data_IF_220769244656
#
_entry.id   IF_220769244656
#
_cell.length_a   1.000
_cell.length_b   1.000
_cell.length_c   1.000
_cell.angle_alpha   90.00
_cell.angle_beta   90.00
_cell.angle_gamma   90.00
#
_symmetry.space_group_name_H-M   'P 1'
#
loop_
_entity.id
_entity.type
_entity.pdbx_description
1 polymer ?
#
# COMPACT_ATOMS: atom_id res chain seq x y z
N UNK A 1 -18.50 -16.65 18.11
CA UNK A 1 -17.78 -15.56 17.13
C UNK A 1 -16.69 -15.32 16.69
N UNK A 2 -16.58 -15.83 15.19
CA UNK A 2 -15.49 -15.71 14.53
C UNK A 2 -15.33 -13.73 14.02
N UNK A 3 -14.02 -13.65 14.70
CA UNK A 3 -14.03 -12.21 14.34
C UNK A 3 -12.61 -12.56 13.14
N UNK A 4 -13.41 -11.79 12.24
CA UNK A 4 -12.50 -11.66 10.83
C UNK A 4 -12.10 -9.96 10.94
N UNK A 5 -10.87 -9.63 10.14
CA UNK A 5 -10.53 -8.71 10.06
C UNK A 5 -11.26 -7.49 8.52
N UNK A 6 -11.74 -6.33 9.12
CA UNK A 6 -12.24 -5.88 7.96
C UNK A 6 -11.46 -5.10 7.17
N UNK A 7 -10.28 -4.16 7.87
CA UNK A 7 -9.46 -3.63 7.72
C UNK A 7 -7.94 -4.26 8.02
N UNK A 8 -6.95 -4.54 7.13
CA UNK A 8 -5.62 -4.83 7.46
C UNK A 8 -4.67 -3.83 6.72
N UNK A 9 -3.60 -3.17 7.55
CA UNK A 9 -2.47 -2.96 7.21
C UNK A 9 -1.23 -3.37 7.29
N UNK A 10 -0.64 -3.39 5.87
CA UNK A 10 0.78 -4.09 6.39
C UNK A 10 1.91 -2.94 6.20
N UNK A 11 3.00 -3.00 6.98
CA UNK A 11 3.85 -1.93 6.86
C UNK A 11 5.13 -2.39 6.92
N UNK A 12 5.86 -1.50 5.54
CA UNK A 12 7.21 -2.23 5.27
C UNK A 12 8.24 -0.95 5.45
N UNK A 13 9.46 -1.95 6.21
CA UNK A 13 10.17 -0.84 6.65
C UNK A 13 11.93 -0.92 5.88
N UNK A 14 12.58 -0.02 5.20
CA UNK A 14 13.65 -0.14 5.47
C UNK A 14 14.73 -0.68 6.31
N UNK A 15 16.08 -0.98 6.01
CA UNK A 15 16.71 -1.66 7.19
C UNK A 15 17.01 -0.74 8.38
N UNK A 16 17.09 0.67 8.35
CA UNK A 16 17.69 1.86 8.80
C UNK A 16 16.00 2.05 9.66
N UNK A 17 14.92 1.76 9.28
CA UNK A 17 13.73 1.64 10.05
C UNK A 17 12.87 2.63 9.95
N UNK A 18 13.42 3.30 8.61
CA UNK A 18 12.03 4.23 7.91
C UNK A 18 11.25 3.46 7.28
N UNK A 19 9.87 3.72 7.48
CA UNK A 19 8.55 3.35 6.39
C UNK A 19 8.71 3.60 4.87
N UNK A 20 8.98 2.53 4.23
CA UNK A 20 9.20 2.10 2.74
C UNK A 20 7.81 2.12 2.07
N UNK A 21 6.86 1.34 2.65
CA UNK A 21 5.53 1.26 1.85
C UNK A 21 4.79 1.13 3.15
N UNK A 22 3.61 1.20 3.03
CA UNK A 22 2.53 0.93 3.63
C UNK A 22 1.33 0.22 2.64
N UNK A 23 0.58 -0.92 2.61
CA UNK A 23 0.07 -1.64 2.11
C UNK A 23 -1.22 -1.84 3.15
N UNK A 24 -2.50 -1.25 2.64
CA UNK A 24 -3.80 -0.92 2.93
C UNK A 24 -5.01 -1.96 2.14
N UNK A 25 -5.49 -2.92 3.25
CA UNK A 25 -6.79 -4.00 2.64
C UNK A 25 -7.63 -3.44 3.24
N UNK A 26 -9.10 -3.32 2.15
CA UNK A 26 -10.18 -3.49 2.47
C UNK A 26 -11.02 -4.28 1.93
N UNK A 27 -12.13 -5.13 3.39
CA UNK A 27 -13.23 -6.24 2.61
C UNK A 27 -13.98 -5.67 1.43
N UNK A 28 -13.80 -6.73 0.39
CA UNK A 28 -14.54 -5.94 -0.83
C UNK A 28 -15.02 -7.42 -1.14
N UNK A 29 -16.32 -7.66 -1.64
CA UNK A 29 -17.01 -8.92 -2.07
C UNK A 29 -16.77 -10.03 -1.29
N UNK A 30 -16.12 -9.61 0.19
CA UNK A 30 -16.13 -10.93 1.02
C UNK A 30 -14.82 -11.41 1.21
N UNK A 31 -13.83 -10.95 0.35
CA UNK A 31 -12.14 -10.89 0.53
C UNK A 31 -11.62 -9.41 0.79
N UNK A 32 -10.60 -9.67 1.20
CA UNK A 32 -9.32 -8.59 1.52
C UNK A 32 -9.15 -7.90 0.38
N UNK A 33 -8.92 -7.04 -0.14
CA UNK A 33 -8.65 -6.29 -1.44
C UNK A 33 -7.76 -4.76 -1.34
N UNK A 34 -6.31 -5.39 -1.46
CA UNK A 34 -5.17 -4.01 -1.75
C UNK A 34 -5.95 -3.23 -2.71
N UNK A 35 -6.28 -2.07 -1.74
CA UNK A 35 -6.56 -1.21 -2.46
C UNK A 35 -5.78 -0.09 -2.65
N UNK A 36 -4.59 0.12 -1.70
CA UNK A 36 -3.94 1.30 -2.17
C UNK A 36 -2.70 0.50 -1.73
N UNK A 37 -1.58 1.17 -2.24
CA UNK A 37 -0.46 0.81 -1.73
C UNK A 37 0.38 2.10 -1.75
N UNK A 38 0.94 3.14 -0.62
CA UNK A 38 1.67 3.97 -0.30
C UNK A 38 3.40 3.99 -0.23
N UNK A 39 4.09 4.86 -0.93
CA UNK A 39 5.40 4.66 -0.93
C UNK A 39 5.78 5.73 -0.60
N UNK A 40 6.98 5.86 0.41
CA UNK A 40 7.78 6.65 1.01
C UNK A 40 9.04 6.78 0.38
N UNK A 41 9.47 8.05 -0.37
CA UNK A 41 11.22 8.07 -0.92
C UNK A 41 11.62 8.71 -0.69
N UNK A 42 12.92 8.70 -0.05
CA UNK A 42 13.83 9.25 1.16
C UNK A 42 15.26 9.32 0.06
N UNK A 43 16.22 10.08 0.41
CA UNK A 43 17.46 10.59 -0.37
C UNK A 43 17.89 9.11 -0.29
N UNK A 44 18.16 8.50 0.71
CA UNK A 44 18.94 7.42 0.85
C UNK A 44 18.09 5.93 1.87
N UNK A 45 18.74 5.13 1.80
CA UNK A 45 18.08 4.31 2.82
C UNK A 45 19.65 3.74 3.87
N UNK A 46 20.06 4.77 3.76
CA UNK A 46 21.44 4.59 4.74
C UNK A 46 21.36 4.57 6.29
N UNK A 47 20.26 5.71 6.66
CA UNK A 47 20.11 6.74 8.05
C UNK A 47 18.30 6.16 8.28
N UNK A 48 17.75 6.03 9.69
CA UNK A 48 16.61 6.52 9.84
C UNK A 48 16.21 8.08 9.19
N UNK A 49 15.16 8.00 8.39
CA UNK A 49 14.06 9.48 8.20
C UNK A 49 12.86 8.81 9.05
N UNK A 50 12.30 10.10 9.44
CA UNK A 50 10.87 10.20 9.96
C UNK A 50 10.10 10.39 8.63
N UNK A 51 9.15 10.03 8.50
CA UNK A 51 8.23 10.02 7.51
C UNK A 51 7.83 11.35 6.69
N UNK A 52 7.85 12.53 7.27
CA UNK A 52 8.14 14.08 6.92
C UNK A 52 9.11 14.50 6.12
N UNK A 53 10.50 13.32 6.24
CA UNK A 53 11.71 13.37 5.85
C UNK A 53 11.12 13.23 4.41
N UNK A 54 10.63 12.62 3.48
CA UNK A 54 10.75 12.02 2.46
C UNK A 54 10.63 12.85 1.70
N UNK A 55 11.17 12.98 0.30
CA UNK A 55 11.46 13.96 -0.59
C UNK A 55 9.90 13.37 -1.73
N UNK A 56 9.22 12.53 -1.49
CA UNK A 56 7.83 12.15 -2.05
C UNK A 56 7.35 10.97 -1.77
N UNK A 57 5.77 11.02 -1.97
CA UNK A 57 4.37 10.04 -1.63
C UNK A 57 4.43 9.45 -3.13
N UNK A 58 4.62 8.39 -3.03
CA UNK A 58 3.62 7.91 -4.26
C UNK A 58 2.56 7.05 -3.49
N UNK A 59 1.07 7.13 -3.71
CA UNK A 59 -0.33 6.48 -3.60
C UNK A 59 -0.91 6.01 -4.78
N UNK A 60 -0.49 4.92 -4.94
CA UNK A 60 -1.41 4.21 -6.30
C UNK A 60 -2.80 3.42 -5.57
N UNK A 61 -3.95 3.96 -5.97
CA UNK A 61 -5.60 3.38 -5.49
C UNK A 61 -5.71 2.65 -6.73
N UNK A 62 -5.88 1.55 -6.20
CA UNK A 62 -6.68 0.43 -6.99
C UNK A 62 -8.23 -0.03 -7.06
N UNK A 63 -8.57 -0.16 -7.81
CA UNK A 63 -10.11 -0.93 -8.28
C UNK A 63 -10.22 -2.45 -8.57
N UNK A 64 -11.26 -3.31 -8.03
CA UNK A 64 -11.43 -4.87 -8.57
C UNK A 64 -11.77 -4.65 -10.08
N UNK A 65 -12.09 -3.76 -10.68
CA UNK A 65 -11.91 -3.89 -12.01
C UNK A 65 -10.85 -3.50 -12.73
N UNK A 66 -9.70 -3.41 -12.23
CA UNK A 66 -7.79 -3.23 -13.15
C UNK A 66 -7.85 -1.91 -13.55
N UNK A 67 -8.73 -0.28 -12.41
CA UNK A 67 -8.25 0.66 -12.91
C UNK A 67 -7.93 1.09 -11.45
N UNK A 68 -7.35 2.12 -11.38
CA UNK A 68 -6.70 3.14 -10.60
C UNK A 68 -6.52 4.83 -11.12
N UNK A 69 -5.42 4.58 -9.71
CA UNK A 69 -5.23 6.52 -10.01
C UNK A 69 -3.89 6.04 -9.09
N UNK A 70 -2.65 6.91 -9.58
CA UNK A 70 -1.40 7.22 -8.87
C UNK A 70 -1.28 8.77 -8.50
N UNK A 71 -1.18 8.73 -7.56
CA UNK A 71 -1.11 10.19 -6.66
C UNK A 71 0.31 10.29 -6.48
N UNK A 72 1.36 11.69 -7.12
CA UNK A 72 2.42 11.73 -6.56
C UNK A 72 2.53 13.05 -5.77
N UNK A 73 3.31 13.17 -4.71
CA UNK A 73 3.43 14.42 -3.96
C UNK A 73 4.91 14.36 -4.14
N UNK A 74 5.46 15.33 -4.32
CA UNK A 74 6.57 15.95 -4.50
C UNK A 74 7.25 17.32 -2.46
N UNK A 75 8.01 16.58 -1.97
CA UNK A 75 7.64 18.00 -1.30
C UNK A 75 8.27 18.82 -1.05
N UNK A 76 9.33 19.20 -2.76
CA UNK A 76 10.04 20.21 -3.14
C UNK A 76 9.05 21.14 -3.90
N UNK A 77 8.41 20.29 -4.36
CA UNK A 77 7.25 20.99 -5.84
C UNK A 77 5.73 21.82 -5.41
N UNK A 78 5.46 22.00 -3.90
CA UNK A 78 4.36 22.16 -3.98
C UNK A 78 3.26 21.77 -4.68
N UNK A 79 2.95 20.45 -4.95
CA UNK A 79 2.46 20.24 -6.25
C UNK A 79 2.24 18.21 -5.79
N UNK A 80 0.85 18.15 -6.41
CA UNK A 80 0.29 16.55 -6.11
C UNK A 80 0.17 16.40 -7.89
N UNK A 81 0.81 15.77 -8.59
CA UNK A 81 0.35 14.88 -9.79
C UNK A 81 -0.69 13.56 -9.62
N UNK A 82 -1.71 13.79 -10.57
CA UNK A 82 -2.48 12.47 -10.55
C UNK A 82 -2.64 11.91 -11.93
N UNK A 83 -2.74 10.64 -11.77
CA UNK A 83 -2.28 10.07 -12.97
C UNK A 83 -2.85 8.58 -13.31
N UNK A 84 -4.65 8.61 -14.33
CA UNK A 84 -5.35 7.56 -14.01
C UNK A 84 -4.81 6.57 -14.88
N UNK A 85 -4.73 4.91 -14.50
CA UNK A 85 -4.35 4.06 -15.44
C UNK A 85 -5.58 2.76 -15.25
N UNK A 86 -5.64 2.13 -16.20
CA UNK A 86 -6.51 0.67 -16.51
C UNK A 86 -5.95 -0.31 -17.07
N UNK A 87 -6.51 -1.06 -17.18
CA UNK A 87 -5.97 -2.70 -17.39
C UNK A 87 -4.52 -3.55 -16.68
N UNK A 88 -4.42 -3.26 -15.47
CA UNK A 88 -4.02 -3.48 -13.97
C UNK A 88 -4.67 -4.55 -13.98
N UNK A 89 -3.45 -6.19 -13.85
CA UNK A 89 -3.96 -7.33 -13.15
C UNK A 89 -3.92 -7.01 -11.38
N UNK A 90 -4.95 -7.01 -11.12
CA UNK A 90 -5.37 -7.22 -9.79
C UNK A 90 -5.36 -8.22 -9.01
N UNK A 91 -5.16 -9.51 -9.73
CA UNK A 91 -5.42 -11.11 -9.49
C UNK A 91 -4.86 -11.26 -7.78
N UNK A 92 -3.86 -10.82 -8.13
CA UNK A 92 -2.78 -11.05 -6.94
C UNK A 92 -3.33 -9.63 -6.14
N UNK A 93 -4.17 -9.06 -5.77
CA UNK A 93 -4.46 -7.81 -4.52
C UNK A 93 -5.79 -8.68 -3.60
N UNK A 94 -6.16 -9.50 -4.15
CA UNK A 94 -7.10 -10.78 -3.83
C UNK A 94 -6.30 -11.48 -2.18
N UNK A 95 -6.83 -11.51 -0.98
CA UNK A 95 -6.76 -12.36 -0.08
C UNK A 95 -7.89 -12.95 0.58
N UNK A 96 -8.29 -13.90 1.11
CA UNK A 96 -9.26 -14.74 1.33
C UNK A 96 -9.30 -14.15 3.10
N UNK A 97 -10.40 -13.53 3.63
CA UNK A 97 -10.48 -13.25 5.08
C UNK A 97 -9.37 -13.59 5.73
N UNK A 98 -8.77 -13.00 6.76
CA UNK A 98 -8.21 -13.88 7.90
C UNK A 98 -8.85 -13.99 8.98
N UNK A 99 -9.60 -15.19 8.98
CA UNK A 99 -10.14 -15.93 9.61
C UNK A 99 -9.30 -16.25 10.92
N UNK A 100 -8.45 -16.63 11.07
CA UNK A 100 -7.50 -17.35 11.86
C UNK A 100 -5.99 -16.47 12.45
N UNK A 101 -5.90 -16.17 13.58
CA UNK A 101 -4.87 -14.85 14.65
C UNK A 101 -3.40 -15.98 13.72
N UNK A 102 -2.45 -15.24 13.45
CA UNK A 102 -1.19 -15.56 13.12
C UNK A 102 -1.00 -16.24 11.45
N UNK A 103 -1.93 -16.16 10.83
CA UNK A 103 -1.91 -16.63 9.21
C UNK A 103 -1.73 -15.19 8.41
N UNK A 104 -0.53 -14.91 8.98
CA UNK A 104 -0.36 -13.36 8.24
C UNK A 104 0.73 -13.09 6.73
N UNK A 105 0.78 -14.66 7.07
CA UNK A 105 2.53 -15.34 5.17
C UNK A 105 1.43 -14.52 4.13
N UNK A 106 0.05 -14.23 4.27
CA UNK A 106 -0.80 -14.25 2.99
C UNK A 106 -0.99 -12.85 2.28
N UNK A 107 -0.50 -11.72 3.44
CA UNK A 107 -0.78 -10.48 3.32
C UNK A 107 0.69 -9.54 3.43
N UNK A 108 1.21 -8.90 2.34
CA UNK A 108 2.33 -7.70 2.36
C UNK A 108 3.13 -8.01 1.51
N UNK A 109 2.60 -8.63 0.24
CA UNK A 109 3.78 -8.90 -0.95
C UNK A 109 2.90 -8.29 -2.03
N UNK A 110 3.42 -7.19 -2.95
CA UNK A 110 3.34 -6.58 -3.45
C UNK A 110 4.30 -6.38 -5.40
N UNK A 111 3.57 -5.68 -6.20
CA UNK A 111 4.78 -5.42 -7.14
C UNK A 111 3.71 -4.28 -7.42
N UNK A 112 4.70 -3.09 -7.38
CA UNK A 112 3.92 -1.88 -8.00
C UNK A 112 4.11 -1.66 -9.31
#
# INVERSE_FOLDING_TARGET
MSAQAEDVRVTHYTPAGSIEAVLDYEMTEGRLFLMQVTEYLYPDQDRYYSQPQCTAVRSFFFRPDGTGDLRTNISAAEAVTVEEFSGVDVSRHWVDPITTWGDWDRIGTYNP
#
